data_IF_866705752754
#
_entry.id   IF_866705752754
#
_cell.length_a   1.000
_cell.length_b   1.000
_cell.length_c   1.000
_cell.angle_alpha   90.00
_cell.angle_beta   90.00
_cell.angle_gamma   90.00
#
_symmetry.space_group_name_H-M   'P 1'
#
loop_
_entity.id
_entity.type
_entity.pdbx_description
1 polymer ?
#
# COMPACT_ATOMS: atom_id res chain seq x y z
N UNK A 1 -9.72 -13.62 5.60
CA UNK A 1 -9.18 -13.57 6.84
C UNK A 1 -7.79 -14.28 7.27
N UNK A 2 -7.93 -16.08 6.64
CA UNK A 2 -6.81 -16.79 6.91
C UNK A 2 -5.75 -16.34 5.91
N UNK A 3 -6.41 -15.44 4.82
CA UNK A 3 -5.23 -15.25 3.53
C UNK A 3 -4.35 -13.75 3.78
N UNK A 4 -5.30 -12.70 4.24
CA UNK A 4 -4.55 -12.01 4.24
C UNK A 4 -3.22 -11.91 5.35
N UNK A 5 -3.21 -12.83 5.94
CA UNK A 5 -2.46 -12.79 6.69
C UNK A 5 -0.85 -13.43 6.18
N UNK A 6 -1.41 -14.39 5.29
CA UNK A 6 -0.22 -15.52 4.58
C UNK A 6 1.20 -14.81 4.58
N UNK A 7 1.32 -13.47 4.07
CA UNK A 7 2.58 -13.04 4.43
C UNK A 7 3.34 -13.00 6.00
N UNK A 8 2.22 -12.66 6.91
CA UNK A 8 2.79 -12.76 8.58
C UNK A 8 2.76 -14.64 9.07
N UNK A 9 1.93 -15.21 7.95
CA UNK A 9 1.08 -16.42 9.20
C UNK A 9 2.22 -17.63 9.02
N UNK A 10 3.45 -16.80 8.11
CA UNK A 10 4.21 -17.86 7.97
C UNK A 10 5.99 -17.86 8.42
N UNK A 11 5.69 -16.51 8.63
CA UNK A 11 6.74 -15.54 9.31
C UNK A 11 6.92 -15.40 10.64
N UNK A 12 5.77 -15.32 11.29
CA UNK A 12 6.00 -14.87 12.74
C UNK A 12 5.17 -16.30 13.17
N UNK A 13 6.20 -17.21 13.97
CA UNK A 13 5.43 -18.23 15.23
C UNK A 13 5.52 -17.58 16.58
N UNK A 14 4.35 -18.18 16.53
CA UNK A 14 4.40 -18.24 18.33
C UNK A 14 4.06 -19.52 18.77
N UNK A 15 4.96 -19.91 19.71
CA UNK A 15 4.74 -21.78 20.20
C UNK A 15 4.35 -21.10 21.44
N UNK A 16 3.02 -21.61 21.90
CA UNK A 16 2.60 -21.46 23.05
C UNK A 16 2.38 -23.17 24.08
N UNK A 17 3.55 -23.25 24.10
CA UNK A 17 3.64 -24.27 25.36
C UNK A 17 3.50 -24.71 26.58
N UNK A 18 2.93 -25.02 27.46
CA UNK A 18 1.87 -25.03 28.09
C UNK A 18 2.35 -25.23 29.85
N UNK A 19 3.93 -24.59 29.91
CA UNK A 19 4.30 -24.90 31.18
C UNK A 19 6.06 -24.53 30.75
N UNK A 20 6.91 -24.05 29.30
CA UNK A 20 8.02 -23.33 28.94
C UNK A 20 7.80 -21.75 28.26
N UNK A 21 8.18 -20.53 28.38
CA UNK A 21 8.05 -19.39 28.20
C UNK A 21 7.52 -19.61 26.72
N UNK A 22 6.55 -18.52 26.56
CA UNK A 22 6.13 -18.38 24.97
C UNK A 22 7.56 -17.99 23.91
N UNK A 23 7.55 -18.81 23.43
CA UNK A 23 9.06 -18.74 22.19
C UNK A 23 8.37 -18.13 21.54
N UNK A 24 8.75 -16.50 20.79
CA UNK A 24 8.89 -16.10 19.65
C UNK A 24 9.74 -15.90 18.99
N UNK A 25 9.52 -16.36 17.31
CA UNK A 25 10.34 -16.14 16.76
C UNK A 25 9.75 -15.33 15.43
N UNK A 26 10.81 -14.85 14.57
CA UNK A 26 10.13 -14.02 13.49
C UNK A 26 11.22 -13.78 12.72
N UNK A 27 10.70 -14.46 10.84
CA UNK A 27 11.83 -15.15 10.31
C UNK A 27 12.98 -16.15 10.69
N UNK A 28 12.62 -17.02 11.50
CA UNK A 28 13.67 -17.44 12.05
C UNK A 28 14.18 -17.62 12.99
N UNK A 29 14.35 -15.98 13.61
CA UNK A 29 15.43 -15.64 14.70
C UNK A 29 14.08 -15.18 15.53
N UNK A 30 14.77 -16.16 16.88
CA UNK A 30 14.28 -15.86 18.12
C UNK A 30 13.99 -14.26 18.32
N UNK A 31 12.79 -13.75 19.41
CA UNK A 31 13.17 -12.84 19.64
C UNK A 31 14.12 -11.46 20.12
N UNK A 32 14.78 -12.60 21.26
CA UNK A 32 16.24 -11.95 21.52
C UNK A 32 17.20 -11.72 20.53
N UNK A 33 17.17 -12.15 19.74
CA UNK A 33 18.19 -11.91 18.15
C UNK A 33 17.68 -11.32 17.85
N UNK A 34 16.98 -10.60 17.70
CA UNK A 34 16.01 -9.47 16.85
C UNK A 34 17.26 -7.83 16.80
N UNK A 35 17.72 -7.86 15.95
CA UNK A 35 18.22 -6.46 15.27
C UNK A 35 17.22 -4.91 15.25
N UNK A 36 17.87 -3.99 15.54
CA UNK A 36 17.16 -2.45 15.56
C UNK A 36 16.48 -2.72 13.75
N UNK A 37 16.96 -3.35 13.32
CA UNK A 37 16.87 -3.65 11.72
C UNK A 37 15.45 -4.59 11.27
N UNK A 38 15.35 -5.21 12.19
CA UNK A 38 14.65 -6.44 12.22
C UNK A 38 12.88 -5.85 12.83
N UNK A 39 13.63 -4.97 14.13
CA UNK A 39 12.33 -4.57 14.67
C UNK A 39 11.66 -3.47 13.58
N UNK A 40 12.79 -2.52 12.99
CA UNK A 40 11.89 -1.78 11.38
C UNK A 40 11.23 -2.74 10.52
N UNK A 41 11.75 -3.68 9.63
CA UNK A 41 10.51 -4.49 9.27
C UNK A 41 9.36 -5.13 10.09
N UNK A 42 9.37 -5.42 10.90
CA UNK A 42 8.15 -5.73 11.79
C UNK A 42 7.17 -4.83 11.52
N UNK A 43 7.88 -3.46 12.37
CA UNK A 43 7.17 -2.41 12.52
C UNK A 43 7.00 -1.85 10.82
N UNK A 44 7.19 -1.99 9.69
CA UNK A 44 6.94 -1.79 8.60
C UNK A 44 5.59 -2.78 8.21
N UNK A 45 5.73 -4.05 8.37
CA UNK A 45 4.71 -5.34 8.27
C UNK A 45 3.71 -4.79 8.59
N UNK A 46 3.38 -4.97 10.32
CA UNK A 46 2.42 -4.61 11.10
C UNK A 46 1.93 -3.46 10.40
N UNK A 47 2.07 -2.34 10.05
CA UNK A 47 1.82 -1.32 9.48
C UNK A 47 0.90 -0.78 8.00
N UNK A 48 1.69 -1.82 7.18
CA UNK A 48 1.20 -2.15 6.02
C UNK A 48 0.20 -3.02 5.92
N UNK A 49 0.43 -4.07 6.51
CA UNK A 49 -0.92 -4.63 6.66
C UNK A 49 -1.96 -4.17 7.48
N UNK A 50 -1.95 -3.24 8.36
CA UNK A 50 -2.69 -1.87 8.83
C UNK A 50 -3.45 -1.43 8.11
N UNK A 51 -2.63 -0.66 7.31
CA UNK A 51 -3.00 0.13 5.91
C UNK A 51 -4.26 -0.08 5.06
N UNK A 52 -3.45 -1.60 4.57
CA UNK A 52 -4.48 -2.32 3.33
C UNK A 52 -5.81 -2.75 4.27
N UNK A 53 -5.68 -3.37 5.34
CA UNK A 53 -6.96 -3.77 6.00
C UNK A 53 -7.97 -2.98 5.97
N UNK A 54 -7.30 -1.54 6.70
CA UNK A 54 -7.93 -0.19 7.13
C UNK A 54 -8.44 0.31 5.49
N UNK A 55 -7.82 0.49 4.36
CA UNK A 55 -8.01 0.59 3.02
C UNK A 55 -9.49 -0.55 2.40
N UNK A 56 -9.47 -1.20 2.54
CA UNK A 56 -10.11 -2.59 1.87
C UNK A 56 -11.69 -1.83 3.20
N UNK A 57 -11.77 -1.93 3.90
CA UNK A 57 -12.51 -1.97 5.19
C UNK A 57 -13.02 -0.37 5.13
N UNK A 58 -12.43 0.69 4.11
CA UNK A 58 -13.19 1.85 4.23
C UNK A 58 -14.06 2.17 2.72
N UNK A 59 -12.88 1.20 1.90
CA UNK A 59 -13.53 0.90 0.42
C UNK A 59 -15.00 0.42 0.53
N UNK A 60 -15.29 -0.56 1.15
CA UNK A 60 -16.55 -1.50 1.74
C UNK A 60 -17.39 -0.62 1.98
N UNK A 61 -17.35 0.26 3.05
CA UNK A 61 -18.04 1.30 3.60
C UNK A 61 -18.47 2.25 3.01
N UNK A 62 -17.63 2.79 1.70
CA UNK A 62 -17.37 4.19 1.16
C UNK A 62 -18.36 3.68 -0.34
N UNK A 63 -18.55 2.71 -0.42
CA UNK A 63 -18.71 2.27 -1.99
C UNK A 63 -20.18 2.08 -2.12
N UNK A 64 -21.18 2.31 -3.40
CA UNK A 64 -21.97 2.73 -4.09
C UNK A 64 -22.56 0.92 -4.15
N UNK A 65 -21.85 0.34 -4.72
CA UNK A 65 -21.71 -1.13 -4.83
C UNK A 65 -20.82 -1.79 -5.49
N UNK A 66 -19.84 -2.80 -5.21
CA UNK A 66 -18.83 -3.58 -6.15
C UNK A 66 -18.39 -4.52 -5.67
N UNK A 67 -17.89 -5.08 -6.82
CA UNK A 67 -16.73 -6.45 -5.96
C UNK A 67 -15.89 -6.66 -4.65
N UNK A 68 -15.57 -7.26 -4.55
CA UNK A 68 -14.28 -7.02 -3.25
C UNK A 68 -12.72 -7.71 -4.36
N UNK A 69 -12.38 -6.93 -3.94
CA UNK A 69 -10.59 -7.33 -4.30
C UNK A 69 -10.09 -7.32 -3.34
N UNK A 70 -9.62 -8.52 -3.31
CA UNK A 70 -8.65 -9.20 -2.21
C UNK A 70 -7.28 -8.86 -2.91
N UNK A 71 -6.65 -8.19 -1.70
CA UNK A 71 -5.27 -7.41 -1.46
C UNK A 71 -4.28 -7.65 -0.65
N UNK A 72 -3.09 -8.41 -0.63
CA UNK A 72 -2.67 -9.43 0.35
C UNK A 72 -1.30 -8.41 0.44
N UNK A 73 -0.39 -7.58 0.83
CA UNK A 73 0.67 -7.19 0.50
C UNK A 73 1.58 -8.17 1.06
N UNK A 74 2.91 -8.06 0.52
CA UNK A 74 4.17 -8.75 0.75
C UNK A 74 5.52 -7.72 0.63
N UNK A 75 6.09 -8.39 2.05
CA UNK A 75 7.33 -7.49 2.24
C UNK A 75 8.59 -7.38 1.01
N UNK A 76 8.49 -7.98 0.61
CA UNK A 76 9.54 -8.17 -0.49
C UNK A 76 8.83 -6.92 -1.52
N UNK A 77 7.54 -6.27 -1.51
CA UNK A 77 7.13 -5.10 -1.86
C UNK A 77 7.25 -4.08 -1.27
N UNK A 78 8.43 -3.80 -0.15
CA UNK A 78 8.22 -2.25 0.89
C UNK A 78 9.16 -1.41 0.36
N UNK A 79 9.52 -1.82 -0.83
CA UNK A 79 10.53 -0.92 -1.68
C UNK A 79 9.73 -0.41 -2.85
N UNK A 80 8.34 -0.80 -2.76
CA UNK A 80 6.83 -0.60 -4.39
C UNK A 80 5.96 0.19 -3.66
N UNK A 81 5.11 1.03 -4.04
CA UNK A 81 3.97 1.37 -3.63
C UNK A 81 3.63 2.81 -3.48
N UNK A 82 2.88 3.02 -2.75
CA UNK A 82 2.70 4.67 -2.41
C UNK A 82 3.50 5.04 -1.23
N UNK A 83 4.40 4.99 -0.76
CA UNK A 83 5.33 5.39 0.52
C UNK A 83 6.40 5.75 -0.88
N UNK A 84 7.11 4.87 -2.26
CA UNK A 84 8.03 4.80 -2.67
C UNK A 84 8.90 6.78 -2.94
N UNK A 85 10.04 6.36 -2.77
CA UNK A 85 10.47 8.27 -2.64
C UNK A 85 10.01 8.59 -4.14
N UNK A 86 10.20 7.82 -5.28
CA UNK A 86 10.25 8.24 -6.80
C UNK A 86 8.70 8.02 -7.02
N UNK A 87 8.11 9.85 -7.79
CA UNK A 87 7.11 9.88 -8.13
C UNK A 87 6.37 8.87 -9.16
N UNK A 88 7.47 8.49 -10.64
CA UNK A 88 7.27 7.66 -11.07
C UNK A 88 7.06 5.91 -10.87
N UNK A 89 7.59 5.83 -10.04
CA UNK A 89 7.52 4.38 -9.22
C UNK A 89 5.82 4.33 -8.47
N UNK A 90 5.64 5.62 -7.94
CA UNK A 90 4.81 5.26 -7.30
C UNK A 90 3.04 5.76 -8.12
N UNK A 91 3.73 6.07 -9.16
CA UNK A 91 2.26 6.79 -10.15
C UNK A 91 1.27 6.00 -10.59
N UNK A 92 1.88 4.39 -10.24
CA UNK A 92 0.84 3.21 -11.21
C UNK A 92 -0.04 3.02 -9.20
N UNK A 93 0.51 3.11 -8.66
CA UNK A 93 -0.31 2.56 -7.28
C UNK A 93 -0.94 3.88 -7.01
N UNK A 94 -1.04 5.44 -7.21
CA UNK A 94 -1.40 6.31 -7.22
C UNK A 94 -2.82 5.89 -7.86
N UNK A 95 -2.74 5.63 -9.31
CA UNK A 95 -3.74 5.55 -10.32
C UNK A 95 -4.67 4.71 -9.92
N UNK A 96 -4.06 3.14 -9.50
CA UNK A 96 -5.07 1.94 -8.61
C UNK A 96 -6.10 2.83 -7.26
N UNK A 97 -5.19 3.74 -6.53
CA UNK A 97 -6.24 4.20 -5.73
C UNK A 97 -6.86 5.26 -5.75
N UNK A 98 -6.41 6.44 -7.16
CA UNK A 98 -7.57 7.43 -7.70
C UNK A 98 -8.50 6.22 -8.37
N UNK A 99 -8.66 5.37 -8.82
CA UNK A 99 -9.61 4.35 -9.55
C UNK A 99 -10.66 3.97 -8.09
N UNK A 100 -9.93 3.42 -7.00
CA UNK A 100 -10.48 2.89 -6.27
C UNK A 100 -11.35 4.22 -5.59
N UNK A 101 -11.30 5.39 -5.39
CA UNK A 101 -11.69 6.24 -5.20
C UNK A 101 -12.70 7.04 -5.76
N UNK A 102 -12.94 6.77 -6.88
CA UNK A 102 -13.70 6.95 -7.84
C UNK A 102 -15.02 6.45 -7.96
N UNK A 103 -14.89 4.98 -6.96
CA UNK A 103 -16.20 4.28 -6.85
C UNK A 103 -17.25 4.37 -5.47
N UNK A 104 -16.59 5.32 -4.74
CA UNK A 104 -16.80 5.89 -3.68
C UNK A 104 -18.12 6.84 -3.30
N UNK A 105 -18.80 7.08 -2.34
CA UNK A 105 -20.21 7.99 -2.49
C UNK A 105 -19.79 9.63 -1.88
N UNK A 106 -20.04 10.41 -2.53
CA UNK A 106 -19.97 11.51 -2.18
C UNK A 106 -19.58 12.51 -2.92
N UNK A 107 -19.46 13.85 -2.58
CA UNK A 107 -18.75 15.07 -3.72
C UNK A 107 -17.40 14.58 -3.37
N UNK A 108 -17.02 14.83 -4.66
CA UNK A 108 -15.32 14.33 -4.87
C UNK A 108 -14.68 15.21 -5.64
N UNK A 109 -13.03 15.91 -5.06
CA UNK A 109 -12.66 16.89 -5.45
C UNK A 109 -12.56 16.50 -7.09
N UNK A 110 -12.43 17.54 -7.65
CA UNK A 110 -12.25 17.94 -9.53
C UNK A 110 -11.04 17.07 -9.71
N UNK A 111 -10.20 16.84 -9.32
CA UNK A 111 -9.32 16.44 -9.57
C UNK A 111 -9.26 14.48 -9.59
N UNK A 112 -9.91 14.31 -8.47
CA UNK A 112 -10.47 12.82 -8.31
C UNK A 112 -11.81 12.29 -9.58
N UNK A 113 -12.90 13.33 -9.33
CA UNK A 113 -13.84 13.50 -10.43
C UNK A 113 -13.77 12.99 -11.86
N UNK A 114 -12.65 14.00 -12.50
CA UNK A 114 -12.23 14.06 -13.60
C UNK A 114 -12.43 12.66 -14.49
N UNK A 115 -12.86 12.10 -15.27
CA UNK A 115 -12.09 10.72 -16.11
C UNK A 115 -10.91 11.46 -17.09
N UNK A 116 -10.04 10.52 -16.67
CA UNK A 116 -8.11 11.09 -16.72
C UNK A 116 -7.67 9.93 -18.07
N UNK A 117 -8.68 9.90 -18.82
CA UNK A 117 -8.07 8.98 -20.28
C UNK A 117 -7.27 9.77 -21.04
N UNK A 118 -7.08 11.44 -21.17
CA UNK A 118 -6.28 12.34 -21.94
C UNK A 118 -5.22 12.78 -21.01
N UNK A 119 -5.11 12.56 -19.37
CA UNK A 119 -4.00 13.07 -18.93
C UNK A 119 -1.90 12.48 -19.41
N UNK A 120 -1.01 13.50 -19.50
CA UNK A 120 0.02 13.36 -19.73
C UNK A 120 0.64 13.43 -18.41
N UNK A 121 0.94 12.68 -18.13
CA UNK A 121 1.16 11.66 -16.65
C UNK A 121 2.90 12.32 -16.29
N UNK A 122 3.00 13.43 -16.06
CA UNK A 122 3.83 14.48 -15.33
C UNK A 122 4.50 14.57 -14.06
N UNK A 123 5.26 15.17 -13.38
CA UNK A 123 5.82 14.83 -12.30
C UNK A 123 4.76 15.73 -11.28
N UNK A 124 4.71 16.88 -11.70
CA UNK A 124 3.96 17.71 -11.29
C UNK A 124 2.38 17.29 -11.19
N UNK A 125 1.77 16.87 -12.26
CA UNK A 125 0.31 16.15 -12.57
C UNK A 125 0.46 14.91 -11.00
N UNK A 126 1.33 14.10 -11.22
CA UNK A 126 1.43 13.42 -10.17
C UNK A 126 1.45 13.88 -8.95
N UNK A 127 2.29 14.68 -8.24
CA UNK A 127 2.27 15.52 -7.12
C UNK A 127 0.90 15.77 -6.94
N UNK A 128 0.20 16.92 -7.82
CA UNK A 128 -1.65 17.27 -7.55
C UNK A 128 -2.34 16.04 -6.87
N UNK A 129 -1.69 15.18 -7.94
CA UNK A 129 -3.18 14.10 -7.71
C UNK A 129 -2.61 13.36 -6.29
N UNK A 130 -1.55 12.88 -5.95
CA UNK A 130 -1.37 12.50 -4.53
C UNK A 130 -1.57 13.11 -3.42
N UNK A 131 -1.38 14.46 -3.58
CA UNK A 131 -2.37 15.43 -2.68
C UNK A 131 -3.46 14.74 -2.53
N UNK A 132 -4.31 15.26 -3.68
CA UNK A 132 -5.42 15.46 -3.60
C UNK A 132 -6.01 13.71 -3.05
N UNK A 133 -5.66 13.07 -3.28
CA UNK A 133 -5.86 11.25 -3.22
C UNK A 133 -5.91 11.51 -1.52
N UNK A 134 -4.83 11.48 -0.89
CA UNK A 134 -4.03 11.60 0.71
C UNK A 134 -4.66 12.71 1.31
N UNK A 135 -5.40 13.93 0.90
CA UNK A 135 -6.16 14.49 1.55
C UNK A 135 -8.09 14.16 1.51
N UNK A 136 -8.72 13.38 0.43
CA UNK A 136 -9.81 12.87 0.07
C UNK A 136 -9.84 11.17 0.90
N UNK A 137 -8.80 10.88 0.97
CA UNK A 137 -8.30 9.70 1.80
C UNK A 137 -8.43 9.91 3.57
N UNK A 138 -7.46 10.59 3.86
CA UNK A 138 -7.47 10.84 5.32
C UNK A 138 -8.77 11.68 5.67
N UNK A 139 -9.44 12.43 5.27
CA UNK A 139 -10.71 12.92 5.11
C UNK A 139 -11.82 12.13 5.22
N UNK A 140 -11.94 10.80 4.15
CA UNK A 140 -12.95 10.08 4.39
C UNK A 140 -12.71 9.17 5.36
N UNK A 141 -11.75 8.24 5.57
CA UNK A 141 -10.50 7.61 6.70
C UNK A 141 -11.73 8.32 8.03
N UNK A 142 -11.26 9.22 8.50
CA UNK A 142 -11.63 10.38 9.66
C UNK A 142 -12.76 10.13 10.14
N UNK A 143 -13.85 10.58 8.74
CA UNK A 143 -15.71 10.29 8.90
C UNK A 143 -15.82 8.77 9.29
N UNK A 144 -15.19 7.89 8.72
CA UNK A 144 -15.76 6.50 9.26
C UNK A 144 -15.00 6.70 9.87
N UNK A 145 -13.95 6.25 10.84
CA UNK A 145 -13.56 5.24 11.83
C UNK A 145 -12.99 6.53 13.15
N UNK A 146 -13.34 7.99 12.76
CA UNK A 146 -13.34 8.65 13.85
C UNK A 146 -11.87 8.97 14.52
N UNK A 147 -10.56 8.63 13.51
CA UNK A 147 -9.49 8.65 13.83
C UNK A 147 -8.61 9.05 12.69
N UNK A 148 -7.11 9.63 12.80
CA UNK A 148 -6.08 9.04 11.86
C UNK A 148 -5.59 7.83 10.92
N UNK A 149 -5.92 7.50 9.88
CA UNK A 149 -5.47 6.29 9.42
C UNK A 149 -3.76 5.95 9.41
N UNK A 150 -3.26 4.56 9.62
CA UNK A 150 -2.37 4.02 9.32
C UNK A 150 -1.43 4.28 8.13
N UNK A 151 -0.70 4.91 7.91
CA UNK A 151 0.20 5.28 6.26
C UNK A 151 1.11 4.22 5.87
N UNK A 152 1.20 3.89 4.61
CA UNK A 152 2.04 3.32 4.17
C UNK A 152 3.41 4.21 4.73
N UNK A 153 4.55 3.61 4.81
CA UNK A 153 5.75 3.61 5.23
C UNK A 153 6.91 3.28 4.03
N UNK A 154 8.19 3.77 4.07
CA UNK A 154 9.39 3.43 3.05
C UNK A 154 10.17 3.05 4.01
N UNK A 155 11.06 1.52 3.61
CA UNK A 155 11.94 1.07 4.49
C UNK A 155 13.00 1.72 3.28
N UNK A 156 14.32 2.60 4.15
CA UNK A 156 15.13 3.17 3.19
C UNK A 156 16.07 1.96 2.63
N UNK A 157 15.85 0.74 3.13
CA UNK A 157 16.90 -0.47 2.67
C UNK A 157 16.00 -1.53 2.00
N UNK A 158 16.81 -2.27 1.05
CA UNK A 158 16.07 -3.78 0.47
C UNK A 158 15.93 -4.77 1.20
N UNK A 159 15.01 -4.65 2.04
CA UNK A 159 15.17 -6.47 3.08
C UNK A 159 15.51 -7.31 2.30
N UNK A 160 16.01 -8.29 2.93
CA UNK A 160 16.79 -9.81 2.24
C UNK A 160 15.46 -10.66 2.58
N UNK A 161 14.64 -10.25 1.78
CA UNK A 161 13.17 -11.56 1.48
C UNK A 161 13.94 -12.04 0.12
N UNK A 162 12.81 -13.43 0.29
CA UNK A 162 13.18 -14.04 -1.14
C UNK A 162 12.21 -14.17 -2.18
N UNK A 163 11.17 -13.23 -1.25
CA UNK A 163 10.24 -12.30 -2.56
C UNK A 163 10.87 -11.22 -3.34
N UNK A 164 10.42 -11.14 -5.13
CA UNK A 164 11.02 -10.36 -5.86
C UNK A 164 9.84 -9.95 -6.14
N UNK A 165 9.35 -8.38 -6.03
CA UNK A 165 8.33 -7.94 -6.51
C UNK A 165 8.09 -7.95 -7.88
N UNK A 166 6.89 -8.33 -8.47
CA UNK A 166 6.95 -7.90 -9.92
C UNK A 166 7.38 -6.37 -10.55
N UNK A 167 8.12 -6.14 -11.53
CA UNK A 167 8.18 -4.59 -11.75
C UNK A 167 7.24 -4.44 -13.09
N UNK A 168 6.36 -3.43 -12.86
CA UNK A 168 5.22 -3.18 -13.44
C UNK A 168 5.87 -2.60 -14.66
N UNK A 169 5.32 -3.08 -16.00
CA UNK A 169 6.38 -2.64 -16.75
C UNK A 169 6.00 -0.97 -17.53
N UNK A 170 7.59 -0.46 -17.22
CA UNK A 170 6.97 0.84 -18.06
C UNK A 170 7.25 0.93 -18.96
N UNK A 171 6.17 1.58 -19.76
CA UNK A 171 5.77 1.71 -21.25
C UNK A 171 6.76 3.66 -21.24
N UNK A 172 8.13 3.02 -21.97
CA UNK A 172 8.86 3.95 -22.47
C UNK A 172 8.35 4.79 -23.52
N UNK A 173 7.90 6.40 -23.47
CA UNK A 173 7.77 7.13 -24.77
C UNK A 173 8.66 8.11 -25.10
N UNK A 174 8.59 8.00 -26.36
CA UNK A 174 9.91 8.45 -26.95
C UNK A 174 10.13 10.25 -26.55
N UNK A 175 9.39 10.87 -25.97
CA UNK A 175 9.61 12.11 -25.06
C UNK A 175 10.07 12.07 -23.74
N UNK A 176 10.89 12.64 -23.48
CA UNK A 176 11.50 13.19 -22.00
C UNK A 176 10.27 13.52 -21.04
N UNK A 177 10.38 12.98 -20.37
CA UNK A 177 9.23 13.44 -18.97
C UNK A 177 7.82 13.65 -19.25
N UNK A 178 7.20 12.76 -20.19
CA UNK A 178 6.00 12.34 -20.38
C UNK A 178 5.84 11.15 -21.03
N UNK A 179 4.68 11.13 -20.01
CA UNK A 179 4.63 9.01 -20.22
C UNK A 179 2.92 9.07 -20.38
N UNK A 180 2.45 8.31 -21.63
CA UNK A 180 1.14 8.16 -21.49
C UNK A 180 0.45 7.14 -21.13
N UNK A 181 -0.36 7.13 -20.32
CA UNK A 181 -1.61 5.81 -19.60
C UNK A 181 -0.76 5.02 -19.29
N UNK A 182 0.39 5.52 -17.92
CA UNK A 182 0.17 4.68 -16.58
C UNK A 182 -0.47 4.06 -16.37
N UNK A 183 -1.75 4.31 -16.50
CA UNK A 183 -3.05 3.39 -15.93
C UNK A 183 -3.38 2.16 -16.68
N UNK A 184 -3.03 1.96 -17.62
CA UNK A 184 -2.66 0.41 -18.10
C UNK A 184 -1.72 -0.13 -17.60
N UNK A 185 -0.90 -0.09 -16.76
CA UNK A 185 0.04 -0.22 -16.14
C UNK A 185 0.02 -1.86 -14.87
N UNK A 186 -1.66 -2.60 -15.57
CA UNK A 186 -2.05 -3.26 -14.45
C UNK A 186 -1.83 -5.20 -15.29
#
# INVERSE_FOLDING_TARGET
>A
MKEILAGCFNEIKVELDGGKGTSVSWRGKHYEALTATDHQEIVWEISEVAFCLELAMLDQMARIAGPNHDTSPDVGSANMGLAYPNWYDRAPYLCSLWRLMQTWMGSKPDIIAKDRMSWLWTEVEIYELEKALAEYYVNNFFLYFGRPPTLPWYLPYNPQTSFVPMWRIHGQMATPNVHADISKWE
#
